data_IF_018734653201
#
_entry.id   IF_018734653201
#
_cell.length_a   1.000
_cell.length_b   1.000
_cell.length_c   1.000
_cell.angle_alpha   90.00
_cell.angle_beta   90.00
_cell.angle_gamma   90.00
#
_symmetry.space_group_name_H-M   'P 1'
#
loop_
_entity.id
_entity.type
_entity.pdbx_description
1 polymer ?
#
# COMPACT_ATOMS: atom_id res chain seq x y z
N UNK A 1 3.62 12.25 8.02
CA UNK A 1 4.02 11.46 7.98
C UNK A 1 5.16 10.56 8.69
N UNK A 2 5.51 10.03 8.85
CA UNK A 2 6.30 9.63 9.66
C UNK A 2 7.92 9.33 9.04
N UNK A 3 7.74 8.87 7.88
CA UNK A 3 9.04 8.63 6.88
C UNK A 3 9.38 9.96 6.69
N UNK A 4 8.54 11.07 6.14
CA UNK A 4 8.66 12.51 5.72
C UNK A 4 9.32 12.83 6.95
N UNK A 5 9.14 13.38 8.28
CA UNK A 5 9.78 13.34 9.15
C UNK A 5 11.02 12.85 9.53
N UNK A 6 11.29 11.88 9.28
CA UNK A 6 12.92 11.23 8.76
C UNK A 6 13.86 11.46 7.77
N UNK A 7 13.49 12.44 6.66
CA UNK A 7 13.68 13.15 5.49
C UNK A 7 13.66 12.03 4.65
N UNK A 8 12.85 11.20 4.41
CA UNK A 8 12.98 10.26 3.54
C UNK A 8 11.53 10.86 2.34
N UNK A 9 11.66 10.98 1.23
CA UNK A 9 10.95 11.24 0.17
C UNK A 9 10.39 9.95 0.38
N UNK A 10 8.74 10.25 0.45
CA UNK A 10 7.87 8.72 0.64
C UNK A 10 6.34 9.49 -0.31
N UNK A 11 6.41 8.06 -1.27
CA UNK A 11 5.32 7.98 -1.61
C UNK A 11 4.19 7.21 -0.96
N UNK A 12 2.99 8.04 -0.79
CA UNK A 12 2.13 7.90 -0.26
C UNK A 12 0.54 7.62 -0.91
N UNK A 13 -0.28 6.81 -0.89
CA UNK A 13 -1.44 6.67 -1.33
C UNK A 13 -2.44 7.77 -2.02
N UNK A 14 -1.77 9.11 -0.97
CA UNK A 14 -2.53 10.29 -1.39
C UNK A 14 -1.70 11.31 -2.64
N UNK A 15 -0.75 10.67 -3.05
CA UNK A 15 -0.20 11.44 -4.04
C UNK A 15 -0.41 10.76 -5.54
N UNK A 16 -1.02 9.45 -5.46
CA UNK A 16 -1.69 8.35 -6.27
C UNK A 16 -3.05 9.41 -6.81
N UNK A 17 -3.62 9.63 -5.25
CA UNK A 17 -5.25 10.08 -5.75
C UNK A 17 -5.03 11.12 -6.09
N UNK A 18 -4.35 12.61 -5.51
CA UNK A 18 -4.52 13.66 -6.20
C UNK A 18 -3.29 13.41 -7.45
N UNK A 19 -2.87 12.74 -8.08
CA UNK A 19 -1.72 12.84 -9.38
C UNK A 19 -2.67 14.30 -10.06
N UNK A 20 -2.12 15.32 -10.48
CA UNK A 20 -2.73 16.16 -11.58
C UNK A 20 -2.97 15.79 -12.86
N UNK A 21 -2.53 14.72 -13.26
CA UNK A 21 -2.48 14.35 -14.81
C UNK A 21 -3.77 13.14 -14.89
N UNK A 22 -3.70 11.82 -13.71
CA UNK A 22 -4.31 10.89 -13.30
C UNK A 22 -3.90 9.97 -14.92
N UNK A 23 -2.83 10.08 -15.12
CA UNK A 23 -2.42 9.37 -15.84
C UNK A 23 -1.59 7.86 -15.19
N UNK A 24 -0.98 8.38 -13.77
CA UNK A 24 -0.06 7.31 -12.95
C UNK A 24 -1.56 6.47 -12.24
N UNK A 25 -2.67 7.21 -11.70
CA UNK A 25 -3.70 6.86 -11.66
C UNK A 25 -4.50 5.42 -12.22
N UNK A 26 -4.52 5.55 -13.50
CA UNK A 26 -4.64 4.91 -14.67
C UNK A 26 -3.70 3.90 -15.16
N UNK A 27 -2.49 4.15 -15.16
CA UNK A 27 -1.74 3.06 -14.90
C UNK A 27 -1.28 2.00 -13.80
N UNK A 28 -1.88 2.29 -12.72
CA UNK A 28 -1.92 1.58 -11.62
C UNK A 28 -3.29 1.09 -11.78
N UNK A 29 -3.94 1.31 -12.26
CA UNK A 29 -5.18 1.01 -12.04
C UNK A 29 -5.33 -0.72 -13.02
N UNK A 30 -4.56 -0.67 -14.08
CA UNK A 30 -3.93 -1.17 -15.50
C UNK A 30 -3.39 -1.93 -14.72
N UNK A 31 -2.17 -1.90 -13.63
CA UNK A 31 -1.27 -2.82 -13.32
C UNK A 31 -2.21 -3.78 -12.09
N UNK A 32 -3.35 -3.32 -12.03
CA UNK A 32 -4.23 -3.50 -10.69
C UNK A 32 -4.94 -4.98 -11.09
N UNK A 33 -5.22 -4.25 -12.56
CA UNK A 33 -6.28 -5.18 -13.64
C UNK A 33 -5.39 -6.22 -13.94
N UNK A 34 -4.28 -6.71 -14.74
CA UNK A 34 -3.55 -7.20 -14.76
C UNK A 34 -3.40 -7.94 -14.07
N UNK A 35 -2.92 -7.91 -12.80
CA UNK A 35 -2.55 -8.96 -12.04
C UNK A 35 -3.48 -9.98 -11.78
N UNK A 36 -4.91 -9.32 -11.42
CA UNK A 36 -5.98 -9.83 -10.69
C UNK A 36 -7.06 -10.36 -11.85
N UNK A 37 -6.67 -10.07 -12.86
CA UNK A 37 -7.21 -10.60 -13.82
C UNK A 37 -6.90 -11.07 -15.15
N UNK A 38 -5.50 -10.87 -15.28
CA UNK A 38 -4.20 -10.99 -16.13
C UNK A 38 -4.33 -10.68 -17.61
N UNK A 39 -3.49 -10.65 -17.94
CA UNK A 39 -3.40 -9.45 -19.75
C UNK A 39 -4.05 -10.64 -20.51
N UNK A 40 -4.38 -10.43 -21.78
CA UNK A 40 -4.76 -10.75 -23.13
C UNK A 40 -3.79 -12.35 -23.51
N UNK A 41 -2.10 -12.01 -23.41
CA UNK A 41 -1.48 -13.11 -23.28
C UNK A 41 -1.36 -14.26 -22.12
N UNK A 42 -2.01 -13.47 -20.74
CA UNK A 42 -1.78 -14.19 -19.56
C UNK A 42 -0.57 -13.66 -18.81
N UNK A 43 -0.44 -12.86 -18.81
CA UNK A 43 0.49 -12.00 -18.24
C UNK A 43 0.06 -11.33 -17.17
N UNK A 44 0.61 -11.31 -16.02
CA UNK A 44 0.56 -11.10 -14.92
C UNK A 44 1.61 -10.00 -13.80
N UNK A 45 2.84 -10.37 -14.60
CA UNK A 45 3.76 -9.90 -14.11
C UNK A 45 4.28 -8.14 -13.83
N UNK A 46 4.83 -7.89 -12.86
CA UNK A 46 4.78 -6.50 -12.75
C UNK A 46 6.10 -5.89 -12.60
N UNK A 47 6.90 -4.87 -13.76
CA UNK A 47 8.08 -5.06 -13.16
C UNK A 47 8.64 -4.01 -12.16
N UNK A 48 9.80 -3.98 -12.01
CA UNK A 48 10.28 -2.97 -11.48
C UNK A 48 10.30 -1.23 -12.22
N UNK A 49 10.24 -1.26 -13.35
CA UNK A 49 10.44 -0.05 -14.28
C UNK A 49 9.10 0.65 -14.46
N UNK A 50 7.69 -0.45 -14.35
CA UNK A 50 6.68 0.14 -14.27
C UNK A 50 6.36 0.49 -12.73
N UNK A 51 7.14 0.22 -11.84
CA UNK A 51 7.03 0.82 -10.58
C UNK A 51 8.01 2.21 -10.81
N UNK A 52 8.44 2.29 -11.08
CA UNK A 52 9.69 3.24 -10.91
C UNK A 52 8.89 4.43 -11.73
N UNK A 53 7.80 4.45 -12.56
CA UNK A 53 6.92 5.37 -13.18
C UNK A 53 5.88 6.02 -12.29
N UNK A 54 5.70 5.08 -11.18
CA UNK A 54 4.52 5.48 -10.55
C UNK A 54 5.07 6.06 -8.90
N UNK A 55 6.12 5.55 -8.90
CA UNK A 55 6.76 6.08 -7.28
C UNK A 55 7.91 7.08 -7.56
N UNK A 56 8.35 6.75 -8.61
CA UNK A 56 9.44 8.14 -9.09
C UNK A 56 10.43 7.94 -8.22
N UNK A 57 11.12 9.18 -8.48
CA UNK A 57 12.44 9.53 -7.16
C UNK A 57 12.10 9.16 -5.42
N UNK A 58 10.92 8.69 -4.92
CA UNK A 58 10.66 8.23 -3.80
C UNK A 58 11.28 7.31 -2.97
N UNK A 59 11.82 7.65 -2.23
CA UNK A 59 13.15 6.70 -1.36
C UNK A 59 12.24 5.76 -0.49
N UNK A 60 10.95 5.95 -0.21
CA UNK A 60 10.20 4.71 0.42
C UNK A 60 8.28 5.02 0.03
N UNK A 61 7.95 3.98 0.47
CA UNK A 61 6.45 3.57 -0.47
C UNK A 61 5.43 3.03 0.81
N UNK A 62 4.50 3.70 0.77
CA UNK A 62 3.17 3.32 1.63
C UNK A 62 2.05 3.36 1.36
N UNK A 63 1.14 2.31 2.25
CA UNK A 63 -0.14 2.32 2.07
C UNK A 63 -0.52 1.96 0.33
N UNK A 64 -1.51 3.03 -0.47
CA UNK A 64 -1.98 2.17 -2.14
C UNK A 64 -1.07 0.99 -2.42
N UNK A 65 0.10 0.97 -2.83
CA UNK A 65 1.00 0.10 -3.27
C UNK A 65 1.10 -0.61 -2.80
N UNK A 66 1.56 -0.77 -1.48
CA UNK A 66 1.99 -0.92 -0.43
C UNK A 66 0.89 -2.82 -0.45
N UNK A 67 -0.63 -2.23 -0.12
CA UNK A 67 -1.80 -2.93 0.01
C UNK A 67 -1.75 -3.78 -1.47
N UNK A 68 -2.10 -3.30 -2.71
CA UNK A 68 -2.11 -3.60 -3.63
C UNK A 68 -1.36 -4.53 -4.58
N UNK A 69 -0.08 -4.18 -4.19
CA UNK A 69 1.54 -5.17 -4.54
C UNK A 69 2.37 -5.25 -4.06
N UNK A 70 1.79 -6.35 -2.55
CA UNK A 70 3.08 -6.33 -1.82
C UNK A 70 4.24 -7.47 -2.58
N UNK A 71 3.79 -8.25 -3.05
CA UNK A 71 4.62 -9.54 -3.44
C UNK A 71 5.31 -8.97 -4.34
N UNK A 72 4.94 -8.46 -5.43
CA UNK A 72 5.72 -7.68 -6.69
C UNK A 72 6.52 -6.80 -6.12
N UNK A 73 6.50 -5.65 -5.20
CA UNK A 73 7.47 -4.83 -5.06
C UNK A 73 8.37 -5.16 -4.03
N UNK A 74 8.26 -6.81 -4.00
CA UNK A 74 8.93 -7.29 -2.25
C UNK A 74 9.95 -8.02 -3.67
N UNK A 75 9.51 -8.30 -4.42
CA UNK A 75 10.04 -9.45 -5.46
C UNK A 75 10.55 -7.82 -6.41
N UNK A 76 9.88 -7.00 -7.03
CA UNK A 76 10.87 -6.09 -7.64
C UNK A 76 12.33 -5.08 -7.13
N UNK A 77 12.04 -4.63 -6.03
CA UNK A 77 13.10 -4.06 -4.76
C UNK A 77 13.39 -5.01 -3.54
N UNK A 78 14.00 -6.62 -4.01
CA UNK A 78 14.39 -7.56 -2.96
C UNK A 78 15.56 -6.93 -2.38
N UNK A 79 16.51 -5.18 -2.18
CA UNK A 79 17.25 -4.43 -1.49
C UNK A 79 16.66 -3.80 -0.65
N UNK A 80 15.21 -3.24 -0.57
CA UNK A 80 14.45 -2.24 0.16
C UNK A 80 14.45 -2.98 2.10
N UNK A 81 14.49 -2.16 2.80
CA UNK A 81 14.16 -2.48 4.11
C UNK A 81 12.85 -2.32 4.01
N UNK A 82 12.03 -3.47 5.14
CA UNK A 82 10.57 -3.34 4.97
C UNK A 82 10.27 -3.57 6.29
N UNK A 83 8.98 -2.50 6.62
CA UNK A 83 8.26 -2.16 7.74
C UNK A 83 7.03 -2.77 7.75
N UNK A 84 6.95 -3.67 8.53
CA UNK A 84 5.66 -4.47 8.37
C UNK A 84 4.50 -3.97 10.22
N UNK A 85 4.00 -3.08 9.32
CA UNK A 85 2.87 -1.91 10.45
C UNK A 85 1.97 -3.43 10.79
N UNK A 86 2.43 -3.71 12.29
CA UNK A 86 1.50 -4.45 12.48
C UNK A 86 0.98 -4.17 13.91
N UNK A 87 -0.95 -4.54 14.17
CA UNK A 87 -1.78 -3.87 15.29
C UNK A 87 -1.65 -4.83 16.19
N UNK A 88 -2.02 -5.15 16.97
CA UNK A 88 -2.16 -6.51 18.09
C UNK A 88 -3.78 -6.94 18.18
N UNK A 89 -4.67 -5.69 18.27
CA UNK A 89 -5.44 -6.29 17.77
C UNK A 89 -6.75 -6.18 16.36
N UNK A 90 -6.63 -7.54 16.08
CA UNK A 90 -7.23 -7.72 14.57
C UNK A 90 -8.58 -7.06 14.50
N UNK A 91 -9.20 -7.34 15.22
CA UNK A 91 -10.58 -6.99 15.53
C UNK A 91 -11.09 -5.29 15.62
N UNK A 92 -9.51 -4.73 16.31
CA UNK A 92 -9.55 -2.72 16.06
C UNK A 92 -9.41 -2.74 14.95
N UNK A 93 -8.36 -3.32 13.93
CA UNK A 93 -7.82 -3.46 12.64
C UNK A 93 -9.51 -3.71 11.69
N UNK A 94 -9.85 -4.70 12.00
CA UNK A 94 -11.26 -4.99 11.25
C UNK A 94 -12.41 -3.78 11.21
N UNK A 95 -12.61 -3.57 12.57
CA UNK A 95 -13.71 -2.73 12.73
C UNK A 95 -13.09 -0.92 11.94
N UNK A 96 -11.88 -0.62 11.81
CA UNK A 96 -10.64 0.56 11.48
C UNK A 96 -11.42 0.30 9.55
N UNK A 97 -10.95 -0.93 9.15
CA UNK A 97 -10.76 -1.33 7.56
C UNK A 97 -12.49 -1.09 7.37
N UNK A 98 -13.34 -1.91 8.00
CA UNK A 98 -15.11 -1.98 7.83
C UNK A 98 -15.16 -0.42 7.31
N UNK A 99 -15.00 0.35 8.64
CA UNK A 99 -15.41 1.65 8.72
C UNK A 99 -15.32 2.30 7.42
N UNK A 100 -13.49 2.89 7.54
CA UNK A 100 -13.15 3.73 6.29
C UNK A 100 -13.49 2.87 4.91
N UNK A 101 -13.68 1.87 4.25
CA UNK A 101 -13.27 1.47 3.27
C UNK A 101 -14.77 1.19 2.79
N UNK A 102 -15.84 0.42 3.66
CA UNK A 102 -16.85 0.17 3.52
C UNK A 102 -17.74 0.91 3.72
N UNK A 103 -18.09 1.92 5.19
CA UNK A 103 -19.04 2.30 5.14
C UNK A 103 -18.83 4.05 4.83
N UNK A 104 -17.48 4.12 4.76
CA UNK A 104 -17.33 5.71 4.29
C UNK A 104 -17.25 5.97 2.60
N UNK A 105 -16.46 4.44 2.14
CA UNK A 105 -16.37 4.61 0.71
C UNK A 105 -17.21 3.61 -0.52
N UNK A 106 -17.22 2.70 -0.34
CA UNK A 106 -18.16 1.57 -0.89
C UNK A 106 -19.33 2.03 -0.92
N UNK A 107 -20.07 2.58 0.24
CA UNK A 107 -21.53 2.72 0.58
C UNK A 107 -21.44 4.00 0.16
N UNK A 108 -20.85 4.99 -0.43
CA UNK A 108 -21.10 6.30 -0.60
C UNK A 108 -21.59 6.66 -1.93
N UNK A 109 -22.91 7.03 -2.11
CA UNK A 109 -23.65 6.82 -3.59
C UNK A 109 -23.01 8.10 -4.53
N UNK A 110 -22.36 9.13 -3.45
CA UNK A 110 -21.50 10.60 -4.07
C UNK A 110 -20.29 9.76 -4.87
N UNK A 111 -19.51 8.82 -4.35
CA UNK A 111 -18.54 8.28 -4.96
C UNK A 111 -18.87 7.45 -6.36
N UNK A 112 -19.94 6.72 -5.61
CA UNK A 112 -20.29 5.67 -6.96
C UNK A 112 -21.09 6.58 -8.26
N UNK A 113 -21.46 7.60 -7.92
CA UNK A 113 -22.25 8.47 -9.17
C UNK A 113 -21.00 9.22 -9.39
N UNK A 114 -20.05 10.37 -9.42
CA UNK A 114 -19.13 10.36 -9.52
C UNK A 114 -18.46 9.82 -10.36
N UNK A 115 -18.39 8.41 -10.27
CA UNK A 115 -17.25 7.93 -11.39
C UNK A 115 -17.92 8.03 -12.73
N UNK A 116 -19.21 7.98 -13.10
CA UNK A 116 -19.84 8.33 -14.32
C UNK A 116 -19.23 10.11 -14.83
N UNK A 117 -19.26 10.65 -14.15
CA UNK A 117 -18.70 11.86 -14.50
C UNK A 117 -17.72 12.36 -14.21
N UNK A 118 -16.68 11.74 -13.75
CA UNK A 118 -15.25 12.30 -13.67
C UNK A 118 -13.88 10.93 -13.90
N UNK A 119 -13.44 11.40 -14.57
CA UNK A 119 -12.60 10.62 -15.50
C UNK A 119 -11.83 9.99 -14.26
N UNK A 120 -11.09 10.97 -13.37
CA UNK A 120 -10.29 10.88 -12.26
C UNK A 120 -11.28 9.82 -10.90
N UNK A 121 -12.64 9.75 -10.59
CA UNK A 121 -13.37 9.10 -10.50
C UNK A 121 -13.61 7.49 -10.87
N UNK A 122 -13.93 7.77 -11.82
CA UNK A 122 -13.59 6.75 -12.37
C UNK A 122 -12.49 5.52 -12.52
N UNK A 123 -11.60 6.05 -12.44
CA UNK A 123 -10.14 5.40 -12.58
C UNK A 123 -9.81 5.12 -10.40
N UNK A 124 -10.25 5.71 -10.29
CA UNK A 124 -9.92 5.68 -8.54
C UNK A 124 -11.24 4.49 -8.42
N UNK A 125 -12.23 4.70 -8.79
CA UNK A 125 -13.36 3.64 -8.58
C UNK A 125 -12.72 1.97 -9.11
N UNK A 126 -12.33 2.10 -10.30
CA UNK A 126 -12.20 0.42 -11.44
C UNK A 126 -10.43 0.25 -10.01
N UNK A 127 -10.09 0.93 -9.64
CA UNK A 127 -8.44 0.86 -8.77
C UNK A 127 -8.60 -0.04 -7.81
N UNK A 128 -9.46 0.88 -6.53
CA UNK A 128 -10.14 0.31 -5.52
C UNK A 128 -11.37 -0.39 -5.35
N UNK A 129 -12.29 -0.29 -5.79
CA UNK A 129 -13.79 -0.86 -5.21
C UNK A 129 -14.06 -2.07 -6.97
N UNK A 130 -13.39 -2.45 -7.57
CA UNK A 130 -13.86 -2.76 -9.05
C UNK A 130 -13.08 -3.40 -8.98
N UNK A 131 -11.63 -3.71 -9.01
CA UNK A 131 -10.29 -4.67 -8.88
C UNK A 131 -9.50 -4.62 -8.15
N UNK A 132 -9.02 -3.62 -7.19
CA UNK A 132 -7.91 -3.46 -5.69
C UNK A 132 -8.96 -4.28 -5.35
N UNK A 133 -9.74 -4.17 -4.44
CA UNK A 133 -10.02 -4.68 -2.80
C UNK A 133 -10.51 -5.97 -3.47
N UNK A 134 -11.45 -5.98 -3.94
CA UNK A 134 -12.43 -7.88 -4.53
C UNK A 134 -11.08 -8.75 -4.93
N UNK A 135 -10.11 -8.41 -5.63
CA UNK A 135 -8.61 -9.11 -6.03
C UNK A 135 -8.16 -9.48 -4.45
N UNK A 136 -7.94 -8.18 -3.85
CA UNK A 136 -7.16 -8.21 -2.24
C UNK A 136 -8.10 -9.00 -1.39
N UNK A 137 -9.19 -9.02 -1.15
CA UNK A 137 -10.34 -9.85 -0.47
C UNK A 137 -10.62 -10.92 -0.73
N UNK A 138 -10.00 -11.53 -1.77
CA UNK A 138 -10.61 -12.58 -2.46
C UNK A 138 -12.08 -12.47 -2.91
N UNK A 139 -13.25 -11.55 -3.12
CA UNK A 139 -14.52 -11.70 -3.69
C UNK A 139 -14.65 -10.55 -4.78
N UNK A 140 -16.25 -10.89 -5.23
CA UNK A 140 -16.59 -10.51 -5.89
C UNK A 140 -17.41 -8.60 -5.83
N UNK A 141 -17.25 -8.27 -4.58
CA UNK A 141 -17.34 -6.97 -3.99
C UNK A 141 -16.35 -6.74 -2.89
N UNK A 142 -16.16 -5.23 -2.83
CA UNK A 142 -15.18 -5.11 -1.94
C UNK A 142 -15.86 -5.34 -0.54
N UNK A 143 -17.24 -4.91 -0.25
CA UNK A 143 -17.55 -4.97 0.74
C UNK A 143 -18.02 -6.21 1.02
N UNK A 144 -18.21 -7.78 0.42
CA UNK A 144 -18.27 -8.88 0.82
C UNK A 144 -17.03 -9.43 1.33
N UNK A 145 -15.69 -8.69 0.20
CA UNK A 145 -14.64 -9.39 0.63
C UNK A 145 -14.21 -8.72 1.89
N UNK A 146 -14.64 -7.38 2.46
CA UNK A 146 -14.03 -7.15 3.52
C UNK A 146 -14.74 -7.72 4.69
N UNK A 147 -16.05 -8.10 4.91
CA UNK A 147 -16.85 -9.18 6.40
C UNK A 147 -16.50 -10.14 5.88
N UNK A 148 -16.51 -10.73 4.97
CA UNK A 148 -15.74 -12.38 5.14
C UNK A 148 -14.13 -12.81 5.34
N UNK A 149 -13.42 -11.91 4.64
CA UNK A 149 -12.34 -12.21 4.48
C UNK A 149 -10.89 -11.20 5.00
N UNK A 150 -11.66 -10.06 5.33
CA UNK A 150 -10.70 -9.30 6.08
C UNK A 150 -9.47 -9.90 6.85
N UNK A 151 -9.90 -10.44 8.09
CA UNK A 151 -9.19 -11.19 9.59
C UNK A 151 -8.16 -11.96 9.00
N UNK A 152 -8.46 -12.81 7.92
CA UNK A 152 -7.62 -13.96 7.64
C UNK A 152 -6.98 -13.45 6.23
N UNK A 153 -6.93 -12.70 5.62
CA UNK A 153 -6.01 -12.02 4.63
C UNK A 153 -5.20 -11.34 5.40
N UNK A 154 -5.66 -10.38 5.83
CA UNK A 154 -4.55 -9.54 6.96
C UNK A 154 -3.53 -10.18 7.77
N UNK A 155 -3.87 -11.71 8.19
CA UNK A 155 -3.26 -12.65 8.73
C UNK A 155 -2.21 -13.26 7.55
N UNK A 156 -2.44 -13.51 6.35
CA UNK A 156 -1.93 -14.10 4.86
C UNK A 156 -0.81 -13.04 4.77
N UNK A 157 -1.35 -11.80 4.99
CA UNK A 157 -0.27 -10.69 4.82
C UNK A 157 1.24 -10.52 5.08
N UNK A 158 0.60 -10.70 6.52
CA UNK A 158 1.72 -10.76 7.40
C UNK A 158 2.56 -11.97 7.74
N UNK A 159 2.13 -13.08 7.18
CA UNK A 159 3.27 -14.33 7.06
C UNK A 159 3.86 -14.24 5.30
N UNK A 160 3.04 -13.81 4.77
CA UNK A 160 3.64 -13.46 3.25
C UNK A 160 4.66 -12.60 3.04
N UNK A 161 4.85 -11.44 3.80
CA UNK A 161 6.08 -10.46 4.15
C UNK A 161 6.89 -11.29 5.11
N UNK A 162 6.66 -11.63 6.02
CA UNK A 162 7.71 -12.43 7.14
C UNK A 162 8.33 -13.71 6.03
N UNK A 163 7.39 -13.91 5.09
CA UNK A 163 8.36 -15.42 4.25
C UNK A 163 9.31 -15.17 2.91
N UNK A 164 8.78 -13.75 2.38
CA UNK A 164 9.41 -13.01 1.59
C UNK A 164 10.68 -12.32 2.27
N UNK A 165 10.70 -11.43 2.61
CA UNK A 165 11.72 -10.53 3.68
C UNK A 165 12.56 -11.56 4.78
N UNK A 166 14.13 -11.26 4.10
CA UNK A 166 15.13 -11.84 5.05
C UNK A 166 15.18 -10.66 6.51
N UNK A 167 14.89 -11.61 7.64
CA UNK A 167 14.83 -11.00 8.63
C UNK A 167 15.78 -10.11 9.64
N UNK A 168 16.84 -9.48 8.90
CA UNK A 168 17.60 -8.54 8.66
C UNK A 168 16.88 -7.30 7.79
N UNK A 169 16.27 -7.27 7.22
CA UNK A 169 15.93 -6.56 6.09
C UNK A 169 14.21 -6.08 6.73
N UNK A 170 13.76 -7.00 7.26
CA UNK A 170 12.30 -6.92 8.14
C UNK A 170 11.89 -6.11 9.45
N UNK A 171 11.54 -5.05 9.65
CA UNK A 171 10.80 -4.26 10.80
C UNK A 171 9.61 -4.89 11.25
N UNK A 172 9.47 -5.48 12.07
CA UNK A 172 7.43 -5.67 12.64
C UNK A 172 7.62 -4.43 13.57
N UNK A 173 6.74 -3.56 13.25
CA UNK A 173 6.00 -2.57 14.40
C UNK A 173 4.57 -2.17 14.21
N UNK A 174 4.82 -2.05 15.72
CA UNK A 174 3.29 -1.05 16.20
C UNK A 174 3.47 0.26 16.51
N UNK A 175 1.95 0.76 16.25
CA UNK A 175 2.55 2.27 17.29
C UNK A 175 3.32 2.62 18.42
N UNK A 176 2.58 1.66 19.34
CA UNK A 176 2.82 1.76 20.51
C UNK A 176 4.46 1.46 20.85
N UNK A 177 5.48 0.83 19.54
CA UNK A 177 6.91 0.92 19.58
C UNK A 177 7.19 2.18 19.56
N UNK A 178 6.78 3.00 19.07
CA UNK A 178 7.22 4.65 19.23
C UNK A 178 7.98 4.49 18.49
N UNK A 179 8.92 5.91 18.31
CA UNK A 179 9.91 6.15 16.51
C UNK A 179 11.58 5.55 16.75
N UNK A 180 11.57 5.07 17.87
CA UNK A 180 13.13 4.04 18.22
C UNK A 180 13.43 3.29 16.94
N UNK A 181 12.53 2.52 17.12
CA UNK A 181 12.92 0.94 15.83
C UNK A 181 12.74 1.91 14.66
N UNK A 182 11.69 2.57 13.97
CA UNK A 182 11.63 2.88 12.51
C UNK A 182 12.92 3.96 12.32
N UNK A 183 13.59 4.72 13.51
CA UNK A 183 14.20 5.55 13.49
C UNK A 183 15.62 4.41 12.95
N UNK A 184 15.59 3.44 13.34
CA UNK A 184 16.99 3.11 13.46
C UNK A 184 17.33 1.93 11.95
N UNK A 185 15.80 1.82 11.20
CA UNK A 185 15.89 1.05 10.01
C UNK A 185 16.16 2.25 8.90
N UNK A 186 15.30 3.74 8.95
CA UNK A 186 15.63 4.94 8.10
C UNK A 186 16.88 5.55 7.72
N UNK A 187 17.29 5.08 9.24
CA UNK A 187 18.90 6.51 9.57
C UNK A 187 19.94 5.83 9.30
N UNK A 188 19.92 4.24 9.05
CA UNK A 188 21.26 3.50 8.60
C UNK A 188 21.88 3.87 7.36
N UNK A 189 20.68 4.38 6.45
CA UNK A 189 21.61 5.43 5.09
C UNK A 189 22.01 6.62 5.33
N UNK A 190 21.94 6.93 6.48
CA UNK A 190 22.44 8.40 7.20
C UNK A 190 23.59 8.27 7.72
N UNK A 191 24.97 8.07 7.83
CA UNK A 191 25.70 8.25 9.14
C UNK A 191 25.49 9.95 8.56
N UNK A 192 24.77 10.54 9.57
CA UNK A 192 24.85 11.52 10.05
C UNK A 192 25.91 11.28 11.55
N UNK A 193 26.71 11.98 12.16
CA UNK A 193 27.11 11.66 13.10
C UNK A 193 26.27 13.20 14.10
N UNK A 194 25.87 12.04 14.84
CA UNK A 194 25.72 12.53 16.34
C UNK A 194 26.96 13.16 16.87
N UNK A 195 27.25 14.32 16.43
CA UNK A 195 27.86 14.98 17.17
C UNK A 195 27.10 15.25 18.62
N UNK A 196 27.34 14.76 19.55
CA UNK A 196 26.95 15.41 20.95
C UNK A 196 27.57 17.08 20.84
N UNK A 197 26.99 17.83 20.80
CA UNK A 197 27.15 19.38 21.44
C UNK A 197 26.35 19.29 23.05
N UNK A 198 27.56 18.68 23.53
CA UNK A 198 27.74 19.31 24.73
C UNK A 198 27.90 20.71 24.84
N UNK A 199 26.56 21.59 25.22
CA UNK A 199 26.80 22.89 26.25
C UNK A 199 25.53 23.00 27.19
#
# INVERSE_FOLDING_TARGET
MALRTLGLQTYHGWDLVFEPDGSKLQLCAELVRRKYKGARDGDVHISRAEFDILVGDSQAVVDSLCILFAPELLAAYPEAKVVLNVRPDSNAWYRSINKTIVEEVDQSWVIWGMQWFSAEFHWLYSLYLRDGYPGIFHSGTTQDGIQRNAKWVYRDHCNMVRGMVPKENLLEWSVEDGWEPLCKVCMMRKNLDFSQNDS
#
